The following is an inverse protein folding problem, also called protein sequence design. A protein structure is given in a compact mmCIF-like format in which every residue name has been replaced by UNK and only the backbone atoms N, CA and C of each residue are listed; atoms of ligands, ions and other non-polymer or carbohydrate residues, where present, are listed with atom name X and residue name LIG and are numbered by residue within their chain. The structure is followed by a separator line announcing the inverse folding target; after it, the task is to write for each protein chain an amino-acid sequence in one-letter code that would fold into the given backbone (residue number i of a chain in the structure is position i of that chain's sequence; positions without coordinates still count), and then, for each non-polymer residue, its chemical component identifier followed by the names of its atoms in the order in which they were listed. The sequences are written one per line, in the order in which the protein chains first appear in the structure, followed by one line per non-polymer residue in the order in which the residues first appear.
data_IF_205716250578
#
_entry.id   IF_205716250578
#
_cell.length_a   1.000
_cell.length_b   1.000
_cell.length_c   1.000
_cell.angle_alpha   90.00
_cell.angle_beta   90.00
_cell.angle_gamma   90.00
#
_symmetry.space_group_name_H-M   'P 1'
#
loop_
_entity.id
_entity.type
_entity.pdbx_description
1 polymer ?
#
# COMPACT_ATOMS: atom_id res chain seq x y z
N UNK A 1 28.74 37.80 -22.72
CA UNK A 1 27.37 37.34 -23.21
C UNK A 1 27.40 36.02 -22.23
N UNK A 2 26.77 35.79 -21.57
CA UNK A 2 25.34 35.17 -21.49
C UNK A 2 25.07 34.11 -21.71
N UNK A 3 23.83 33.19 -20.86
CA UNK A 3 23.36 33.33 -19.41
C UNK A 3 23.00 32.16 -18.94
N UNK A 4 23.70 32.49 -17.40
CA UNK A 4 22.27 31.65 -17.13
C UNK A 4 21.80 30.39 -16.36
N UNK A 5 22.56 29.91 -15.32
CA UNK A 5 22.30 28.74 -15.18
C UNK A 5 21.32 29.02 -13.69
N UNK A 6 19.85 29.39 -13.73
CA UNK A 6 19.16 29.03 -12.88
C UNK A 6 18.73 28.23 -12.32
N UNK A 7 19.22 27.85 -10.96
CA UNK A 7 19.33 26.72 -10.17
C UNK A 7 17.28 26.82 -9.66
N UNK A 8 16.29 25.88 -10.32
CA UNK A 8 15.14 26.22 -10.05
C UNK A 8 15.74 24.97 -8.33
N UNK A 9 15.78 25.81 -7.43
CA UNK A 9 15.11 25.10 -6.20
C UNK A 9 13.84 24.49 -6.04
N UNK A 10 14.00 23.73 -6.51
CA UNK A 10 12.75 22.75 -6.18
C UNK A 10 12.72 22.26 -4.59
N UNK A 11 11.75 23.57 -3.96
CA UNK A 11 11.44 23.18 -2.14
C UNK A 11 10.81 21.98 -2.71
N UNK A 12 10.97 20.52 -1.91
CA UNK A 12 10.02 19.61 -2.05
C UNK A 12 9.27 20.32 -1.00
N UNK A 13 7.89 19.94 -1.67
CA UNK A 13 6.60 20.52 -0.58
C UNK A 13 6.70 19.67 0.25
N UNK A 14 6.93 20.05 1.72
CA UNK A 14 6.75 19.64 3.26
C UNK A 14 5.74 19.41 3.44
N UNK A 15 5.12 18.13 3.31
CA UNK A 15 3.87 17.85 3.36
C UNK A 15 3.52 17.49 4.85
N UNK A 16 3.33 18.82 5.95
CA UNK A 16 3.20 18.83 7.18
C UNK A 16 1.76 17.81 7.77
N UNK A 17 2.05 16.42 8.10
CA UNK A 17 0.55 16.08 8.63
C UNK A 17 -0.42 16.67 9.88
N UNK A 18 -1.43 16.96 8.95
CA UNK A 18 -2.17 17.68 9.60
C UNK A 18 -2.55 17.60 11.02
N UNK A 19 -3.40 18.11 11.92
CA UNK A 19 -3.56 18.54 12.92
C UNK A 19 -4.83 18.08 13.19
N UNK A 20 -5.16 16.93 12.80
CA UNK A 20 -6.66 16.28 13.02
C UNK A 20 -7.52 16.47 14.21
N UNK A 21 -6.44 16.70 14.78
CA UNK A 21 -7.11 16.46 16.47
C UNK A 21 -7.78 18.06 16.99
N UNK A 22 -7.12 18.95 15.83
CA UNK A 22 -7.53 20.19 16.30
C UNK A 22 -9.15 20.39 15.52
N UNK A 23 -9.76 19.40 15.11
CA UNK A 23 -10.94 20.27 14.58
C UNK A 23 -12.03 19.54 14.82
N UNK A 24 -12.53 20.12 15.40
CA UNK A 24 -13.79 20.04 16.60
C UNK A 24 -15.30 19.31 15.81
N UNK A 25 -15.41 19.18 14.36
CA UNK A 25 -16.37 18.36 13.80
C UNK A 25 -15.45 17.33 13.32
N UNK A 26 -16.62 16.76 13.79
CA UNK A 26 -16.44 15.21 13.32
C UNK A 26 -16.47 14.86 11.74
N UNK A 27 -17.13 15.14 11.14
CA UNK A 27 -17.59 14.81 9.29
C UNK A 27 -16.35 15.51 9.03
N UNK A 28 -15.86 16.77 9.24
CA UNK A 28 -15.33 17.85 8.71
C UNK A 28 -13.82 17.57 9.15
N UNK A 29 -13.42 16.52 10.34
CA UNK A 29 -12.11 15.63 10.59
C UNK A 29 -12.17 14.44 9.23
N UNK A 30 -13.17 13.45 9.13
CA UNK A 30 -13.21 13.19 8.46
C UNK A 30 -12.98 12.81 6.67
N UNK A 31 -13.21 13.60 6.54
CA UNK A 31 -13.83 14.09 5.14
C UNK A 31 -12.39 14.93 4.98
N UNK A 32 -11.44 15.63 6.08
CA UNK A 32 -9.97 16.61 5.66
C UNK A 32 -9.14 15.33 5.61
N UNK A 33 -9.34 13.97 6.18
CA UNK A 33 -8.60 13.18 6.59
C UNK A 33 -8.30 12.04 5.08
N UNK A 34 -9.61 11.83 4.58
CA UNK A 34 -10.02 11.45 3.43
C UNK A 34 -9.48 11.94 2.17
N UNK A 35 -9.50 13.48 2.01
CA UNK A 35 -9.06 14.02 1.10
C UNK A 35 -7.26 14.04 1.47
N UNK A 36 -6.57 14.46 2.14
CA UNK A 36 -5.72 14.34 2.66
C UNK A 36 -4.36 12.83 2.09
N UNK A 37 -5.22 11.86 2.38
CA UNK A 37 -4.59 10.40 2.44
C UNK A 37 -4.94 10.37 0.81
N UNK A 38 -5.93 10.22 0.31
CA UNK A 38 -6.37 9.76 -1.38
C UNK A 38 -5.58 10.48 -2.28
N UNK A 39 -4.86 11.48 -2.53
CA UNK A 39 -3.73 11.86 -3.41
C UNK A 39 -2.69 10.72 -3.24
N UNK A 40 -1.74 10.69 -1.72
CA UNK A 40 -0.88 9.55 -1.97
C UNK A 40 -1.42 8.13 -2.13
N UNK A 41 -2.70 8.05 -1.53
CA UNK A 41 -3.00 6.44 -2.43
C UNK A 41 -3.39 6.54 -3.93
N UNK A 42 -3.56 7.64 -4.82
CA UNK A 42 -3.47 7.64 -6.04
C UNK A 42 -2.22 7.11 -6.40
N UNK A 43 -1.15 8.25 -6.05
CA UNK A 43 0.30 8.62 -6.46
C UNK A 43 0.74 7.39 -6.96
N UNK A 44 0.85 6.48 -5.66
CA UNK A 44 1.20 4.88 -5.46
C UNK A 44 0.66 4.06 -6.27
N UNK A 45 -0.70 4.14 -6.09
CA UNK A 45 -1.32 3.13 -7.34
C UNK A 45 -1.22 3.57 -8.68
N UNK A 46 -0.91 4.68 -9.07
CA UNK A 46 -0.19 5.01 -10.79
C UNK A 46 1.39 4.05 -10.98
N UNK A 47 1.58 4.58 -9.84
CA UNK A 47 3.23 4.15 -9.95
C UNK A 47 2.85 2.63 -10.32
N UNK A 48 2.07 1.73 -9.43
CA UNK A 48 2.07 0.49 -9.62
C UNK A 48 1.42 0.08 -10.80
N UNK A 49 0.24 1.11 -11.24
CA UNK A 49 -0.10 0.17 -12.89
C UNK A 49 0.88 0.52 -13.91
N UNK A 50 1.76 1.69 -14.05
CA UNK A 50 2.61 1.63 -14.75
C UNK A 50 3.71 0.54 -14.89
N UNK A 51 3.74 0.08 -13.83
CA UNK A 51 4.65 -1.16 -13.74
C UNK A 51 3.89 -2.12 -14.09
N UNK A 52 2.68 -2.82 -13.33
CA UNK A 52 1.86 -3.71 -14.23
C UNK A 52 1.94 -3.61 -15.88
N UNK A 53 1.68 -2.55 -16.45
CA UNK A 53 1.92 -2.40 -17.87
C UNK A 53 3.15 -2.73 -18.21
N UNK A 54 4.07 -2.50 -17.86
CA UNK A 54 6.00 -3.01 -18.21
C UNK A 54 5.67 -4.65 -18.06
N UNK A 55 5.33 -5.20 -17.03
CA UNK A 55 4.93 -6.44 -16.62
C UNK A 55 4.48 -7.12 -17.94
N UNK A 56 3.17 -6.82 -18.11
CA UNK A 56 1.98 -7.14 -19.31
C UNK A 56 2.80 -7.66 -20.30
N UNK A 57 3.91 -6.15 -20.50
CA UNK A 57 4.77 -7.14 -22.26
C UNK A 57 5.49 -8.71 -21.84
N UNK A 58 5.95 -8.77 -20.56
CA UNK A 58 6.53 -9.75 -20.52
C UNK A 58 5.48 -10.67 -20.54
N UNK A 59 4.92 -10.87 -19.87
CA UNK A 59 3.83 -12.19 -19.51
C UNK A 59 3.60 -12.78 -20.70
N UNK A 60 3.41 -11.76 -21.90
CA UNK A 60 3.36 -12.66 -23.23
C UNK A 60 4.36 -13.19 -23.70
N UNK A 61 5.77 -13.06 -23.53
CA UNK A 61 6.79 -13.76 -23.87
C UNK A 61 6.99 -14.75 -23.14
N UNK A 62 6.92 -15.04 -21.65
CA UNK A 62 6.74 -16.03 -20.93
C UNK A 62 5.79 -16.91 -21.12
N UNK A 63 4.82 -16.78 -21.57
CA UNK A 63 3.34 -18.06 -22.01
C UNK A 63 3.86 -17.89 -23.04
N UNK A 64 4.53 -17.78 -24.15
CA UNK A 64 4.99 -18.03 -25.64
C UNK A 64 6.05 -18.88 -25.66
N UNK A 65 6.79 -19.02 -24.61
CA UNK A 65 7.92 -20.27 -24.20
C UNK A 65 8.82 -19.83 -24.77
N UNK A 66 9.60 -18.56 -25.30
CA UNK A 66 10.02 -17.93 -25.43
C UNK A 66 11.35 -17.41 -24.38
N UNK A 67 12.90 -17.18 -24.66
CA UNK A 67 13.49 -17.09 -23.27
C UNK A 67 13.59 -15.33 -23.03
N UNK A 68 13.87 -15.22 -21.66
CA UNK A 68 13.90 -13.52 -21.91
C UNK A 68 15.14 -13.22 -22.23
N UNK A 69 15.88 -12.21 -22.72
CA UNK A 69 16.92 -11.77 -22.54
C UNK A 69 17.63 -11.59 -21.59
N UNK A 70 18.84 -11.17 -21.29
CA UNK A 70 19.49 -10.83 -19.99
C UNK A 70 18.88 -9.83 -19.36
N UNK A 71 18.13 -8.24 -20.07
CA UNK A 71 17.88 -7.35 -19.67
C UNK A 71 16.69 -7.69 -19.04
N UNK A 72 15.72 -8.53 -19.42
CA UNK A 72 14.11 -8.48 -19.56
C UNK A 72 14.30 -9.89 -17.96
N UNK A 73 15.12 -10.48 -18.04
CA UNK A 73 14.92 -11.37 -17.04
C UNK A 73 15.75 -10.62 -15.42
N UNK A 74 16.56 -9.64 -15.81
CA UNK A 74 17.06 -9.26 -14.41
C UNK A 74 16.24 -7.98 -14.30
N UNK A 75 15.46 -7.52 -14.94
CA UNK A 75 14.07 -6.57 -14.73
C UNK A 75 13.19 -7.20 -14.04
N UNK A 76 13.07 -8.50 -14.29
CA UNK A 76 11.99 -9.62 -13.97
C UNK A 76 12.26 -9.43 -12.20
N UNK A 77 13.83 -10.80 -12.14
CA UNK A 77 14.28 -10.79 -10.86
C UNK A 77 14.53 -9.74 -9.88
N UNK A 78 14.63 -8.50 -10.56
CA UNK A 78 14.47 -7.43 -9.60
C UNK A 78 13.36 -7.06 -8.82
N UNK A 79 12.69 -7.30 -9.81
CA UNK A 79 11.24 -6.78 -9.51
C UNK A 79 10.48 -7.96 -8.43
N UNK A 80 11.24 -9.24 -8.54
CA UNK A 80 10.76 -10.78 -7.75
C UNK A 80 11.60 -10.14 -6.82
N UNK A 81 12.32 -9.62 -6.59
CA UNK A 81 13.26 -9.25 -4.88
C UNK A 81 12.08 -8.12 -4.64
N UNK A 82 11.89 -7.20 -5.05
CA UNK A 82 11.11 -6.13 -4.84
C UNK A 82 9.62 -6.71 -3.78
N UNK A 83 9.12 -7.79 -4.38
CA UNK A 83 7.76 -7.85 -4.08
C UNK A 83 7.83 -8.98 -3.36
N UNK A 84 9.38 -9.85 -2.57
CA UNK A 84 9.87 -10.84 -1.69
C UNK A 84 9.17 -11.91 -2.60
N UNK A 85 9.48 -12.21 -3.65
CA UNK A 85 9.12 -13.57 -4.16
C UNK A 85 10.31 -14.25 -4.60
N UNK A 86 10.45 -15.55 -3.47
CA UNK A 86 11.87 -16.52 -3.76
C UNK A 86 11.82 -17.32 -4.80
N UNK A 87 12.76 -17.24 -5.80
CA UNK A 87 12.49 -17.33 -7.35
C UNK A 87 13.59 -18.44 -7.44
N UNK A 88 14.46 -19.44 -6.44
CA UNK A 88 15.07 -20.40 -6.34
C UNK A 88 14.57 -21.77 -7.24
N UNK A 89 13.26 -22.09 -7.29
CA UNK A 89 12.90 -22.74 -7.84
C UNK A 89 12.25 -22.78 -8.96
N UNK A 90 11.30 -21.44 -9.48
CA UNK A 90 10.66 -21.19 -10.21
C UNK A 90 11.19 -20.95 -11.61
N UNK A 91 10.37 -21.18 -12.56
CA UNK A 91 10.63 -21.09 -13.81
C UNK A 91 10.06 -19.61 -14.03
N UNK A 92 11.18 -18.51 -15.29
CA UNK A 92 10.53 -17.15 -15.39
C UNK A 92 9.05 -17.38 -15.69
N UNK A 93 8.25 -18.08 -16.29
CA UNK A 93 6.58 -18.31 -16.33
C UNK A 93 5.85 -17.99 -15.16
N UNK A 94 6.34 -18.53 -14.31
CA UNK A 94 5.91 -18.98 -12.92
C UNK A 94 6.03 -18.05 -12.23
N UNK A 95 7.70 -17.41 -12.21
CA UNK A 95 7.63 -15.71 -11.47
C UNK A 95 7.03 -14.51 -12.00
N UNK A 96 6.88 -14.58 -13.64
CA UNK A 96 6.13 -13.51 -13.99
C UNK A 96 4.53 -13.59 -13.45
N UNK A 97 3.98 -14.49 -13.40
CA UNK A 97 2.92 -15.20 -13.48
C UNK A 97 2.32 -14.62 -11.74
N UNK A 98 3.20 -14.98 -10.99
CA UNK A 98 2.86 -14.74 -9.64
C UNK A 98 3.58 -13.13 -9.55
N UNK A 99 4.56 -12.70 -10.01
CA UNK A 99 4.62 -11.45 -10.08
C UNK A 99 3.27 -10.63 -10.44
N UNK A 100 2.14 -10.97 -11.89
CA UNK A 100 1.18 -10.50 -12.11
C UNK A 100 -0.26 -10.49 -11.68
N UNK A 101 0.04 -10.83 -10.00
CA UNK A 101 -1.04 -11.33 -9.26
C UNK A 101 -0.44 -10.34 -8.04
N UNK A 102 0.90 -10.18 -7.66
CA UNK A 102 1.10 -9.32 -6.81
C UNK A 102 1.27 -7.89 -7.35
N UNK A 103 2.09 -7.39 -8.32
CA UNK A 103 1.95 -5.86 -8.67
C UNK A 103 0.81 -5.56 -9.65
N UNK A 104 -0.40 -4.94 -8.48
CA UNK A 104 -1.68 -4.48 -9.21
C UNK A 104 -2.09 -3.41 -7.78
N UNK A 105 -2.74 -3.02 -8.23
CA UNK A 105 -3.65 -1.70 -7.14
C UNK A 105 -4.29 -2.05 -6.05
N UNK A 106 -4.79 -1.26 -4.86
CA UNK A 106 -5.21 -1.63 -3.47
C UNK A 106 -6.50 -0.33 -4.20
N UNK A 107 -7.33 -0.64 -3.94
CA UNK A 107 -8.74 0.14 -4.09
C UNK A 107 -8.42 1.63 -3.11
N UNK A 108 -8.94 2.58 -3.52
CA UNK A 108 -8.65 3.68 -2.76
C UNK A 108 -9.56 3.85 -1.41
N UNK A 109 -10.77 3.72 -1.61
CA UNK A 109 -11.37 3.12 -0.71
C UNK A 109 -11.36 2.06 0.30
N UNK A 110 -10.06 1.01 0.51
CA UNK A 110 -10.70 0.30 0.98
C UNK A 110 -9.50 0.44 2.13
N UNK A 111 -7.64 1.34 1.10
CA UNK A 111 -6.55 1.82 1.83
C UNK A 111 -7.37 3.19 2.59
N UNK A 112 -7.98 3.72 2.32
CA UNK A 112 -8.96 5.03 3.36
C UNK A 112 -9.22 4.44 4.52
N UNK A 113 -10.14 3.15 4.43
CA UNK A 113 -10.91 2.37 5.50
C UNK A 113 -9.62 2.29 6.47
N UNK A 114 -9.22 1.09 6.16
CA UNK A 114 -7.46 1.01 6.74
C UNK A 114 -7.11 2.10 7.98
N UNK A 115 -6.89 3.15 6.50
CA UNK A 115 -6.05 4.19 7.48
C UNK A 115 -6.37 4.99 8.21
N UNK A 116 -8.20 5.46 8.33
CA UNK A 116 -9.07 5.52 9.48
C UNK A 116 -9.10 4.73 10.70
N UNK A 117 -8.49 3.74 10.24
CA UNK A 117 -9.10 2.55 11.76
C UNK A 117 -7.68 2.52 12.33
N UNK A 118 -6.24 2.21 11.52
CA UNK A 118 -4.88 2.03 11.99
C UNK A 118 -4.57 3.17 12.85
N UNK A 119 -4.60 4.44 12.22
CA UNK A 119 -4.19 5.73 12.44
C UNK A 119 -5.63 6.82 13.67
N UNK A 120 -6.43 6.25 13.66
CA UNK A 120 -7.34 7.06 14.81
C UNK A 120 -7.81 8.10 14.14
N UNK A 121 -8.39 8.05 12.90
CA UNK A 121 -8.57 9.32 12.12
C UNK A 121 -7.26 10.50 11.58
N UNK A 122 -6.29 9.90 11.95
CA UNK A 122 -5.06 10.54 11.92
C UNK A 122 -4.40 10.94 13.41
N UNK A 123 -5.27 10.58 14.08
CA UNK A 123 -5.01 11.48 15.63
C UNK A 123 -3.91 10.81 16.57
N UNK A 124 -3.56 9.04 16.37
CA UNK A 124 -2.62 8.79 17.04
C UNK A 124 -1.28 9.46 16.62
N UNK A 125 -0.18 8.57 17.86
CA UNK A 125 0.30 9.39 18.17
C UNK A 125 1.42 8.84 16.83
N UNK A 126 1.39 7.72 16.75
CA UNK A 126 2.50 7.05 15.71
C UNK A 126 2.09 8.01 14.37
N UNK A 127 0.80 7.99 14.13
CA UNK A 127 0.46 9.11 12.63
C UNK A 127 1.20 10.60 13.06
N UNK A 128 1.30 10.84 13.95
CA UNK A 128 1.45 12.17 13.98
C UNK A 128 3.11 12.46 14.56
N UNK A 129 3.41 11.78 15.48
CA UNK A 129 5.05 11.78 15.04
C UNK A 129 6.13 11.03 14.60
N UNK A 130 5.11 9.66 13.72
CA UNK A 130 6.14 9.24 13.01
C UNK A 130 5.33 8.53 11.80
N UNK A 131 4.63 9.59 11.58
CA UNK A 131 4.15 9.42 9.79
C UNK A 131 3.16 7.85 9.55
N UNK A 132 3.07 7.29 10.83
CA UNK A 132 3.09 5.76 10.54
C UNK A 132 1.58 5.55 10.35
N UNK A 133 0.54 5.89 9.22
CA UNK A 133 -0.90 5.65 9.34
C UNK A 133 -1.51 4.35 9.65
N UNK A 134 -0.82 3.82 8.90
CA UNK A 134 -0.90 1.56 9.16
C UNK A 134 -0.96 0.98 9.63
N UNK A 135 -0.18 1.48 10.94
CA UNK A 135 0.14 0.84 12.43
C UNK A 135 1.72 -0.21 12.02
N UNK A 136 2.52 -0.16 11.48
CA UNK A 136 3.38 -0.72 10.60
C UNK A 136 4.48 -1.38 11.37
N UNK A 137 4.50 -2.37 11.94
CA UNK A 137 5.82 -2.99 12.86
C UNK A 137 7.22 -2.72 12.36
N UNK A 138 8.31 -2.98 13.07
CA UNK A 138 9.48 -3.04 12.26
C UNK A 138 10.36 -3.20 13.85
N UNK A 139 11.30 -4.59 13.34
CA UNK A 139 12.09 -5.05 14.79
C UNK A 139 13.31 -4.85 14.72
N UNK A 140 14.01 -3.22 13.74
CA UNK A 140 15.41 -3.30 14.44
C UNK A 140 15.46 -2.91 15.39
N UNK A 141 16.41 -2.22 16.32
CA UNK A 141 16.10 -1.13 17.48
C UNK A 141 16.45 0.02 17.16
N UNK A 142 15.46 1.48 17.16
CA UNK A 142 15.27 2.53 17.29
C UNK A 142 15.21 2.35 15.80
N UNK A 143 14.21 1.66 14.76
CA UNK A 143 13.85 1.86 13.59
C UNK A 143 11.97 2.97 13.76
N UNK A 144 11.91 2.97 15.18
CA UNK A 144 10.37 4.07 14.87
C UNK A 144 10.40 4.14 16.53
N UNK A 145 8.80 3.93 16.64
CA UNK A 145 8.21 4.34 18.00
C UNK A 145 8.26 3.41 19.17
N UNK A 146 8.63 3.00 20.13
CA UNK A 146 8.29 2.45 21.09
C UNK A 146 6.80 2.62 21.85
N UNK A 147 6.02 1.63 21.29
CA UNK A 147 4.81 1.40 22.58
C UNK A 147 4.58 1.84 23.77
N UNK A 148 3.92 2.69 24.14
CA UNK A 148 4.03 2.96 25.70
C UNK A 148 3.77 1.68 26.48
N UNK A 149 2.96 0.74 26.00
CA UNK A 149 2.39 -0.78 26.69
C UNK A 149 3.26 -1.83 26.26
N UNK A 150 4.38 -1.54 25.99
CA UNK A 150 4.85 -2.84 25.15
C UNK A 150 4.79 -4.04 26.13
N UNK A 151 4.55 -5.35 25.75
CA UNK A 151 4.04 -7.00 26.16
C UNK A 151 5.71 -7.14 26.95
N UNK A 152 6.22 -7.33 28.21
CA UNK A 152 7.58 -7.63 28.13
C UNK A 152 7.87 -8.73 27.39
N UNK A 153 9.29 -8.28 26.70
CA UNK A 153 10.00 -9.20 25.70
C UNK A 153 9.60 -8.82 24.20
N UNK A 154 8.45 -8.16 24.00
CA UNK A 154 8.30 -7.62 22.50
C UNK A 154 9.46 -6.58 22.31
N UNK A 155 10.13 -6.71 21.24
CA UNK A 155 11.15 -6.07 20.60
C UNK A 155 11.05 -5.15 19.16
N UNK A 156 9.54 -5.61 19.12
CA UNK A 156 9.16 -4.84 17.65
C UNK A 156 8.80 -2.97 18.13
N UNK A 157 9.00 -1.96 17.24
CA UNK A 157 8.05 -0.87 17.27
C UNK A 157 7.78 -0.61 16.34
N UNK A 158 6.95 0.28 16.06
CA UNK A 158 5.68 0.56 15.55
C UNK A 158 7.05 1.52 14.24
N UNK A 159 7.05 1.67 13.05
CA UNK A 159 7.80 2.11 12.26
C UNK A 159 7.81 4.05 11.97
N UNK A 160 8.62 4.70 12.11
CA UNK A 160 9.35 5.68 11.73
C UNK A 160 9.21 5.91 10.24
N UNK A 161 8.56 6.94 9.41
CA UNK A 161 8.42 6.97 8.60
C UNK A 161 8.83 8.27 8.16
N UNK A 162 10.12 8.86 6.63
CA UNK A 162 10.49 10.04 6.43
C UNK A 162 9.19 10.58 5.68
N UNK A 163 8.40 10.34 5.22
CA UNK A 163 7.27 11.15 4.99
C UNK A 163 5.86 9.85 4.54
N UNK A 164 5.09 10.78 4.73
CA UNK A 164 3.26 9.81 4.55
C UNK A 164 3.77 9.00 3.33
N UNK A 165 4.00 9.65 2.19
CA UNK A 165 3.98 8.93 0.63
C UNK A 165 4.75 7.07 1.10
N UNK A 166 6.10 7.14 2.19
CA UNK A 166 6.81 5.98 2.49
C UNK A 166 5.66 5.37 3.38
N UNK A 167 5.00 5.63 3.93
CA UNK A 167 4.13 4.98 4.74
C UNK A 167 2.79 4.44 3.79
N UNK A 168 2.48 5.92 2.86
CA UNK A 168 1.23 4.48 2.02
C UNK A 168 2.17 3.64 1.07
N UNK A 169 3.07 3.79 0.55
CA UNK A 169 4.36 2.71 -0.36
C UNK A 169 4.70 1.56 0.69
N UNK A 170 4.95 1.33 1.49
CA UNK A 170 5.02 0.57 2.50
C UNK A 170 3.88 -0.32 2.99
N UNK A 171 2.90 0.07 3.28
CA UNK A 171 1.70 -0.37 3.60
C UNK A 171 0.88 -1.01 1.97
N UNK A 172 0.64 -0.15 1.36
CA UNK A 172 0.49 -1.08 -0.28
C UNK A 172 1.58 -2.18 -0.66
N UNK A 173 2.90 -1.81 -0.65
CA UNK A 173 3.80 -2.92 -0.74
C UNK A 173 3.53 -4.57 0.08
N UNK A 174 3.51 -3.97 1.49
CA UNK A 174 2.84 -5.14 2.31
C UNK A 174 1.87 -5.84 1.91
N UNK A 175 0.91 -5.50 1.59
CA UNK A 175 -0.72 -6.15 0.74
C UNK A 175 -0.21 -6.78 -0.75
N UNK A 176 0.51 -6.46 -1.27
CA UNK A 176 1.16 -7.14 -2.49
C UNK A 176 2.19 -8.05 -2.33
N UNK A 177 2.89 -8.17 -1.38
CA UNK A 177 4.12 -8.89 -0.91
C UNK A 177 3.85 -9.63 0.15
N UNK A 178 3.39 -9.85 1.47
CA UNK A 178 3.35 -10.40 2.50
C UNK A 178 2.33 -12.00 2.24
N UNK A 179 3.13 -12.65 2.79
CA UNK A 179 1.95 -14.59 2.24
C UNK A 179 0.69 -14.07 2.76
N UNK A 180 0.08 -13.60 3.69
CA UNK A 180 -0.68 -13.91 4.58
C UNK A 180 -2.32 -12.54 3.34
N UNK A 181 -1.41 -11.95 2.77
CA UNK A 181 -2.80 -11.63 2.01
C UNK A 181 -2.71 -12.20 0.86
N UNK A 182 -2.08 -13.79 0.44
CA UNK A 182 -2.29 -13.95 -0.63
C UNK A 182 -3.88 -14.32 -1.63
N UNK A 183 -4.80 -14.50 -0.80
CA UNK A 183 -5.96 -14.76 -0.23
C UNK A 183 -6.52 -13.38 -0.81
N UNK A 184 -6.45 -12.00 -0.51
CA UNK A 184 -6.76 -10.65 -1.49
C UNK A 184 -6.01 -10.86 -2.30
N UNK A 185 -4.67 -11.07 -2.63
CA UNK A 185 -4.23 -11.25 -4.40
C UNK A 185 -4.92 -12.09 -5.52
N UNK A 186 -5.47 -13.12 -5.05
CA UNK A 186 -6.11 -14.30 -5.46
C UNK A 186 -7.45 -13.52 -5.74
N UNK A 187 -8.25 -12.86 -4.51
CA UNK A 187 -9.82 -12.42 -5.19
C UNK A 187 -9.39 -11.19 -6.38
N UNK A 188 -8.69 -10.25 -5.81
CA UNK A 188 -8.31 -9.25 -6.79
C UNK A 188 -8.18 -9.86 -8.07
N UNK A 189 -6.88 -10.99 -8.34
CA UNK A 189 -6.94 -11.30 -9.47
C UNK A 189 -8.10 -12.22 -10.34
N UNK A 190 -8.58 -12.97 -9.81
CA UNK A 190 -10.39 -13.31 -10.16
C UNK A 190 -11.05 -12.35 -10.73
N UNK A 191 -11.10 -11.17 -9.81
CA UNK A 191 -12.01 -10.05 -10.72
C UNK A 191 -11.32 -9.33 -11.92
N UNK A 192 -9.74 -9.39 -11.98
CA UNK A 192 -9.78 -8.60 -13.34
C UNK A 192 -9.84 -10.23 -14.14
N UNK A 193 -9.58 -11.10 -14.13
CA UNK A 193 -9.76 -12.35 -15.37
C UNK A 193 -10.97 -12.10 -15.55
N UNK A 194 -12.06 -11.63 -14.40
CA UNK A 194 -13.40 -11.82 -15.02
C UNK A 194 -13.81 -10.43 -15.78
N UNK A 195 -12.76 -9.40 -15.82
CA UNK A 195 -12.94 -8.21 -16.33
C UNK A 195 -13.58 -7.13 -15.26
N UNK A 196 -14.15 -7.53 -14.06
CA UNK A 196 -14.46 -6.74 -13.72
C UNK A 196 -13.98 -5.89 -12.60
N UNK A 197 -14.59 -4.54 -12.06
CA UNK A 197 -13.87 -3.70 -11.24
C UNK A 197 -13.49 -4.33 -9.50
N UNK A 198 -12.48 -3.81 -9.19
CA UNK A 198 -11.73 -4.43 -7.73
C UNK A 198 -13.07 -3.48 -6.77
N UNK A 199 -13.70 -5.05 -6.29
CA UNK A 199 -14.65 -4.61 -4.93
C UNK A 199 -13.97 -4.84 -3.99
N UNK A 200 -14.06 -3.46 -2.74
CA UNK A 200 -13.03 -3.33 -1.87
C UNK A 200 -13.55 -3.82 -0.82
N UNK A 201 -15.03 -4.15 -0.62
CA UNK A 201 -15.64 -4.77 0.57
C UNK A 201 -15.63 -6.43 0.15
N UNK A 202 -15.56 -6.77 -1.00
CA UNK A 202 -15.20 -8.33 -0.66
C UNK A 202 -13.40 -8.45 -0.54
N UNK A 203 -12.77 -7.63 -0.79
CA UNK A 203 -10.69 -7.34 -0.54
C UNK A 203 -10.64 -7.41 0.55
N UNK A 204 -11.53 -6.18 1.41
CA UNK A 204 -11.27 -6.51 2.46
C UNK A 204 -11.29 -8.16 3.51
N UNK A 205 -12.03 -9.36 2.88
CA UNK A 205 -12.30 -9.98 3.70
C UNK A 205 -10.52 -10.92 3.36
N UNK A 206 -10.02 -10.47 2.67
CA UNK A 206 -8.51 -11.26 2.70
C UNK A 206 -7.51 -10.26 3.47
N UNK A 207 -8.23 -9.46 4.33
CA UNK A 207 -7.63 -8.54 5.69
C UNK A 207 -7.51 -8.70 6.77
N UNK A 208 -8.32 -10.35 6.92
CA UNK A 208 -8.52 -11.38 8.22
C UNK A 208 -6.81 -11.19 8.99
N UNK A 209 -5.50 -11.80 8.99
CA UNK A 209 -4.69 -11.36 9.42
C UNK A 209 -3.65 -9.67 9.70
N UNK A 210 -4.44 -9.19 8.36
CA UNK A 210 -4.01 -7.83 9.54
C UNK A 210 -3.75 -7.15 10.52
N UNK A 211 -4.63 -7.82 11.57
CA UNK A 211 -5.42 -7.63 12.86
C UNK A 211 -5.60 -8.82 14.05
N UNK A 212 -4.92 -9.21 14.92
CA UNK A 212 -5.67 -10.06 15.91
C UNK A 212 -6.94 -10.44 16.27
N UNK A 213 -7.67 -9.33 15.67
CA UNK A 213 -9.15 -9.33 16.06
C UNK A 213 -9.56 -10.28 14.59
N UNK A 214 -9.12 -10.30 13.95
CA UNK A 214 -9.51 -11.32 12.58
C UNK A 214 -10.79 -10.80 11.85
N UNK A 215 -11.73 -11.55 11.86
CA UNK A 215 -13.43 -11.38 11.28
C UNK A 215 -13.95 -9.87 11.79
N UNK A 216 -13.47 -9.62 13.38
CA UNK A 216 -14.25 -8.38 13.67
C UNK A 216 -13.52 -7.20 12.88
N UNK A 217 -12.28 -7.43 12.65
CA UNK A 217 -11.02 -6.47 11.56
C UNK A 217 -11.78 -6.05 10.38
N UNK A 218 -12.32 -7.03 9.66
CA UNK A 218 -12.94 -7.10 8.35
C UNK A 218 -14.24 -6.08 8.47
N UNK A 219 -14.78 -6.79 9.45
CA UNK A 219 -16.68 -6.04 9.38
C UNK A 219 -16.13 -4.43 9.86
N UNK A 220 -15.26 -4.00 10.55
CA UNK A 220 -14.94 -2.50 10.80
C UNK A 220 -14.48 -1.74 9.55
N UNK A 221 -13.88 -2.63 8.62
CA UNK A 221 -13.17 -1.94 7.68
C UNK A 221 -14.43 -1.68 6.31
N UNK A 222 -15.05 -2.81 6.63
CA UNK A 222 -16.74 -3.18 5.50
C UNK A 222 -17.45 -1.58 5.73
N UNK A 223 -17.89 -1.81 7.38
CA UNK A 223 -18.55 -0.51 8.08
C UNK A 223 -18.19 1.19 7.38
N UNK A 224 -16.96 0.72 7.48
CA UNK A 224 -16.16 2.29 7.09
C UNK A 224 -16.30 2.36 5.76
N UNK A 225 -15.73 1.55 4.76
CA UNK A 225 -16.20 1.66 3.36
C UNK A 225 -17.75 2.03 2.99
N UNK A 226 -18.34 1.47 3.77
CA UNK A 226 -20.12 1.99 3.48
C UNK A 226 -20.40 3.15 4.01
N UNK A 227 -20.22 3.27 5.42
CA UNK A 227 -20.94 4.14 6.35
C UNK A 227 -20.45 6.02 5.79
N UNK A 228 -19.01 6.19 5.09
CA UNK A 228 -18.71 7.13 4.60
C UNK A 228 -18.49 6.72 3.13
N UNK A 229 -19.13 6.37 2.56
CA UNK A 229 -19.63 5.90 0.98
C UNK A 229 -18.01 5.78 0.10
N UNK A 230 -16.87 5.49 0.39
CA UNK A 230 -15.79 5.64 0.30
C UNK A 230 -15.33 5.35 -1.50
N UNK A 231 -16.21 4.16 -1.60
CA UNK A 231 -16.59 3.53 -3.19
C UNK A 231 -16.37 4.47 -4.13
N UNK A 232 -16.91 5.98 -3.83
CA UNK A 232 -16.85 6.95 -4.68
C UNK A 232 -15.46 7.53 -5.31
N UNK A 233 -14.48 7.17 -4.33
CA UNK A 233 -13.47 7.67 -4.32
C UNK A 233 -12.55 6.86 -5.05
N UNK A 234 -13.21 5.61 -5.48
CA UNK A 234 -12.63 4.74 -6.69
C UNK A 234 -12.55 5.01 -8.20
N UNK A 235 -13.47 5.88 -8.52
CA UNK A 235 -13.85 6.43 -9.67
C UNK A 235 -12.77 7.26 -10.48
N UNK A 236 -11.96 7.88 -9.54
CA UNK A 236 -10.49 8.70 -9.87
C UNK A 236 -9.71 7.86 -10.27
#
# INVERSE_FOLDING_TARGET
MTAAEAGFSGVEPISVFPDFASIDSVDVKKQQFFDFLEDYVMAENENIAKTRRELGSYLDIANSGLDFSQRERRWILQLAEHYDLDTATLSDREITNELYKRVDKVPVSLALAQAANESAWGTSRFAREGNNIFGQWCYEEGCGLVPRRRLAGATHEVKKFDSIQESVNAYINNINTHPSYSYLRDLRARMRDRNRPLDPLRLAIGLKSYSQRGDNYVDEVQNLIEQNQLTERDKG
#
